data_IF_408886999472
#
_entry.id   IF_408886999472
#
_cell.length_a   1.000
_cell.length_b   1.000
_cell.length_c   1.000
_cell.angle_alpha   90.00
_cell.angle_beta   90.00
_cell.angle_gamma   90.00
#
_symmetry.space_group_name_H-M   'P 1'
#
loop_
_entity.id
_entity.type
_entity.pdbx_description
1 polymer ?
#
# COMPACT_ATOMS: atom_id res chain seq x y z
N UNK A 1 7.66 -15.06 24.36
CA UNK A 1 7.58 -14.53 22.79
C UNK A 1 6.59 -13.74 22.16
N UNK A 2 5.92 -12.59 22.24
CA UNK A 2 4.79 -12.62 21.65
C UNK A 2 5.01 -11.82 20.30
N UNK A 3 4.55 -13.30 19.22
CA UNK A 3 5.11 -12.51 17.73
C UNK A 3 4.95 -10.96 17.24
N UNK A 4 5.22 -10.88 16.96
CA UNK A 4 5.65 -9.19 16.51
C UNK A 4 4.83 -8.95 15.62
N UNK A 5 3.36 -8.13 16.81
CA UNK A 5 2.29 -6.96 16.23
C UNK A 5 2.68 -5.92 16.35
N UNK A 6 2.76 -4.91 15.39
CA UNK A 6 2.69 -3.40 15.08
C UNK A 6 2.22 -3.20 15.95
N UNK A 7 1.91 -1.95 16.49
CA UNK A 7 0.72 -0.89 17.39
C UNK A 7 0.38 -0.18 16.31
N UNK A 8 1.34 0.34 15.53
CA UNK A 8 0.81 1.24 14.15
C UNK A 8 1.16 0.57 12.94
N UNK A 9 0.65 1.35 11.98
CA UNK A 9 1.00 0.90 10.50
C UNK A 9 0.72 2.28 9.62
N UNK A 10 2.05 2.91 8.95
CA UNK A 10 1.30 3.18 7.89
C UNK A 10 1.17 3.17 6.65
N UNK A 11 0.37 3.70 5.65
CA UNK A 11 0.17 3.42 4.29
C UNK A 11 1.11 4.29 3.20
N UNK A 12 1.23 3.41 2.55
CA UNK A 12 2.45 3.75 1.72
C UNK A 12 2.05 3.42 0.21
N UNK A 13 1.86 4.46 -0.15
CA UNK A 13 1.81 4.82 -2.14
C UNK A 13 2.92 4.68 -2.43
N UNK A 14 3.16 3.42 -3.86
CA UNK A 14 4.20 3.27 -4.12
C UNK A 14 4.04 3.50 -5.81
N UNK A 15 4.85 4.19 -6.65
CA UNK A 15 4.74 3.60 -8.13
C UNK A 15 5.09 2.47 -8.73
N UNK A 16 4.52 1.78 -9.84
CA UNK A 16 4.99 0.60 -10.63
C UNK A 16 6.65 0.76 -10.69
N UNK A 17 7.54 1.48 -10.34
CA UNK A 17 8.72 1.69 -10.71
C UNK A 17 9.63 1.95 -9.54
N UNK A 18 8.74 1.66 -8.14
CA UNK A 18 8.97 1.14 -7.04
C UNK A 18 9.27 2.76 -6.45
N UNK A 19 8.96 3.94 -7.26
CA UNK A 19 9.41 5.11 -5.94
C UNK A 19 8.12 5.51 -5.25
N UNK A 20 8.84 5.64 -3.78
CA UNK A 20 7.28 5.81 -3.26
C UNK A 20 6.97 7.37 -3.07
N UNK A 21 5.53 7.45 -3.43
CA UNK A 21 4.84 8.83 -3.64
C UNK A 21 4.44 9.43 -2.36
N UNK A 22 4.04 8.92 -1.17
CA UNK A 22 3.61 9.33 -0.26
C UNK A 22 3.50 8.20 0.62
N UNK A 23 3.57 8.49 2.30
CA UNK A 23 3.48 7.70 3.61
C UNK A 23 2.85 8.62 4.20
N UNK A 24 1.21 7.42 4.44
CA UNK A 24 0.44 8.45 5.32
C UNK A 24 0.43 7.30 6.54
N UNK A 25 -0.33 8.74 8.10
CA UNK A 25 -0.30 7.67 9.29
C UNK A 25 0.74 8.20 10.05
N UNK A 26 0.87 7.34 11.33
CA UNK A 26 0.33 6.07 11.49
C UNK A 26 -0.75 5.73 11.78
N UNK A 27 -1.27 4.93 11.33
CA UNK A 27 -3.00 4.40 12.02
C UNK A 27 -2.32 3.48 12.99
N UNK A 28 -3.32 3.34 14.24
CA UNK A 28 -3.45 2.20 14.80
C UNK A 28 -3.66 0.98 14.33
N UNK A 29 -3.05 0.06 15.05
CA UNK A 29 -3.24 -1.41 14.03
C UNK A 29 -3.98 -2.25 14.72
N UNK A 30 -5.41 -1.58 14.54
CA UNK A 30 -6.26 -2.43 15.13
C UNK A 30 -8.09 -2.72 14.21
N UNK A 31 -9.08 -3.27 14.67
CA UNK A 31 -10.04 -3.61 13.50
C UNK A 31 -10.61 -2.57 13.02
N UNK A 32 -10.75 -1.62 13.61
CA UNK A 32 -11.47 0.11 13.31
C UNK A 32 -10.58 0.35 11.86
N UNK A 33 -8.80 0.26 11.94
CA UNK A 33 -8.04 0.59 10.80
C UNK A 33 -7.72 -0.10 9.89
N UNK A 34 -9.19 -0.67 9.65
CA UNK A 34 -8.71 -2.01 8.29
C UNK A 34 -8.23 -1.14 6.73
N UNK A 35 -7.54 -1.46 6.16
CA UNK A 35 -6.87 -1.31 4.77
C UNK A 35 -7.99 -0.34 4.09
N UNK A 36 -8.87 -0.85 3.74
CA UNK A 36 -10.57 -0.26 3.19
C UNK A 36 -10.43 0.59 3.97
N UNK A 37 -11.03 0.74 5.52
CA UNK A 37 -11.20 2.11 6.13
C UNK A 37 -10.26 3.08 5.89
N UNK A 38 -8.83 2.77 6.00
CA UNK A 38 -8.27 3.70 6.16
C UNK A 38 -8.01 4.02 4.78
N UNK A 39 -8.59 3.63 3.70
CA UNK A 39 -8.10 3.98 2.53
C UNK A 39 -9.22 4.92 2.17
N UNK A 40 -10.60 4.68 2.69
CA UNK A 40 -11.83 5.64 3.04
C UNK A 40 -11.91 6.51 3.44
N UNK A 41 -10.52 6.90 4.62
CA UNK A 41 -10.08 8.45 5.74
C UNK A 41 -9.64 8.78 4.73
N UNK A 42 -8.24 8.20 4.04
CA UNK A 42 -7.34 9.05 3.40
C UNK A 42 -8.17 9.90 2.02
N UNK A 43 -8.82 9.21 1.11
CA UNK A 43 -9.44 9.97 0.40
C UNK A 43 -10.97 11.08 0.58
N UNK A 44 -11.66 10.48 1.90
CA UNK A 44 -12.31 11.00 1.88
C UNK A 44 -12.29 12.62 2.53
N UNK A 45 -11.26 12.87 3.24
CA UNK A 45 -10.50 13.90 3.84
C UNK A 45 -9.32 13.94 3.07
N UNK A 46 -9.69 14.27 1.77
CA UNK A 46 -8.39 14.44 1.42
C UNK A 46 -7.21 15.16 1.49
N UNK A 47 -6.69 13.50 2.46
CA UNK A 47 -5.51 13.85 2.96
C UNK A 47 -4.02 13.58 2.14
N UNK A 48 -3.21 15.03 2.17
CA UNK A 48 -2.00 15.42 1.51
C UNK A 48 -2.72 15.49 0.09
N UNK A 49 -3.68 15.81 0.09
CA UNK A 49 -4.16 16.37 -0.61
C UNK A 49 -4.07 15.49 -2.47
N UNK A 50 -4.78 14.20 -2.12
CA UNK A 50 -4.90 13.23 -2.64
C UNK A 50 -5.74 13.22 -4.40
N UNK A 51 -6.61 14.10 -4.02
CA UNK A 51 -7.26 14.21 -5.00
C UNK A 51 -6.86 15.40 -6.44
N UNK A 52 -6.39 16.04 -5.56
CA UNK A 52 -5.45 16.96 -6.31
C UNK A 52 -4.14 16.37 -7.45
N UNK A 53 -3.56 14.95 -7.11
CA UNK A 53 -2.49 14.55 -7.82
C UNK A 53 -2.90 13.01 -8.00
N UNK A 54 -3.86 12.72 -7.99
CA UNK A 54 -4.57 11.36 -8.66
C UNK A 54 -5.62 12.10 -9.90
N UNK A 55 -5.74 11.29 -10.63
CA UNK A 55 -6.64 11.72 -12.18
C UNK A 55 -7.23 10.69 -12.39
N UNK A 56 -8.24 10.82 -13.24
CA UNK A 56 -9.46 10.49 -13.83
C UNK A 56 -8.53 9.35 -14.92
N UNK A 57 -8.96 7.89 -14.93
CA UNK A 57 -8.12 7.20 -15.12
C UNK A 57 -6.52 6.67 -15.10
N UNK A 58 -6.54 7.20 -13.72
CA UNK A 58 -5.58 6.60 -12.74
C UNK A 58 -5.45 4.93 -12.46
N UNK A 59 -4.43 4.30 -12.64
CA UNK A 59 -4.55 2.36 -11.96
C UNK A 59 -4.29 2.43 -10.42
N UNK A 60 -5.51 1.84 -9.88
CA UNK A 60 -4.57 1.50 -8.36
C UNK A 60 -4.42 0.47 -8.34
N UNK A 61 -3.35 -0.36 -8.17
CA UNK A 61 -3.36 -1.64 -7.55
C UNK A 61 -2.83 -1.83 -6.55
N UNK A 62 -4.31 -2.70 -5.68
CA UNK A 62 -4.16 -2.60 -4.39
C UNK A 62 -4.37 -4.29 -3.94
N UNK A 63 -4.49 -4.32 -2.95
CA UNK A 63 -4.25 -5.61 -1.93
C UNK A 63 -5.95 -5.84 -1.69
N UNK A 64 -6.26 -6.88 -1.90
CA UNK A 64 -7.68 -7.58 -1.20
C UNK A 64 -8.09 -7.20 -0.21
N UNK A 65 -7.56 -6.51 0.89
CA UNK A 65 -7.73 -5.97 2.40
C UNK A 65 -8.72 -4.73 1.82
N UNK A 66 -8.16 -4.16 0.69
CA UNK A 66 -8.94 -2.99 0.37
C UNK A 66 -9.95 -2.94 -0.46
N UNK A 67 -11.10 -4.33 -0.91
CA UNK A 67 -11.89 -4.66 -1.58
C UNK A 67 -13.20 -3.68 -1.24
N UNK A 68 -13.62 -3.43 0.28
CA UNK A 68 -14.73 -2.81 0.23
C UNK A 68 -14.53 -1.14 -0.24
N UNK A 69 -13.15 -0.69 -0.61
CA UNK A 69 -12.81 0.60 -1.29
C UNK A 69 -12.70 0.86 -2.62
N UNK A 70 -12.90 -0.25 -3.15
CA UNK A 70 -13.10 -0.74 -4.65
C UNK A 70 -14.00 0.84 -5.43
N UNK A 71 -15.18 0.54 -4.50
CA UNK A 71 -16.02 1.65 -5.29
C UNK A 71 -15.70 2.90 -5.07
N UNK A 72 -15.35 3.52 -3.80
CA UNK A 72 -14.77 4.46 -3.90
C UNK A 72 -13.75 5.03 -5.02
N UNK A 73 -12.55 4.50 -4.83
CA UNK A 73 -11.79 4.82 -5.77
C UNK A 73 -12.59 5.11 -6.91
N UNK A 74 -13.54 4.10 -7.80
CA UNK A 74 -14.39 4.03 -9.13
C UNK A 74 -15.15 5.63 -8.92
N UNK A 75 -15.59 5.46 -7.85
CA UNK A 75 -16.57 7.37 -7.97
C UNK A 75 -15.70 8.18 -8.26
N UNK A 76 -14.31 8.07 -7.81
CA UNK A 76 -13.27 8.97 -8.20
C UNK A 76 -12.64 8.98 -9.59
N UNK A 77 -13.13 8.11 -10.60
CA UNK A 77 -12.89 7.79 -12.03
C UNK A 77 -11.14 7.08 -11.99
N UNK A 78 -11.22 6.52 -11.09
CA UNK A 78 -9.71 5.42 -10.44
C UNK A 78 -10.11 4.06 -10.71
N UNK A 79 -8.95 3.47 -11.76
CA UNK A 79 -9.21 1.87 -11.70
C UNK A 79 -8.57 1.47 -10.81
N UNK A 80 -9.39 0.73 -9.83
CA UNK A 80 -8.85 0.13 -8.90
C UNK A 80 -8.75 -1.72 -9.33
N UNK A 81 -7.56 -2.48 -9.30
CA UNK A 81 -7.01 -3.41 -9.79
C UNK A 81 -6.38 -4.08 -8.54
N UNK A 82 -7.27 -5.57 -8.15
CA UNK A 82 -6.98 -6.42 -7.31
C UNK A 82 -6.86 -7.71 -8.24
N UNK A 83 -6.27 -8.71 -7.30
CA UNK A 83 -6.12 -9.91 -7.53
C UNK A 83 -6.96 -10.42 -7.63
N UNK A 84 -7.43 -11.36 -7.91
CA UNK A 84 -8.89 -12.38 -8.63
C UNK A 84 -9.21 -12.89 -7.45
N UNK A 85 -10.41 -13.18 -7.05
CA UNK A 85 -10.91 -14.32 -6.01
C UNK A 85 -11.48 -15.31 -6.85
N UNK A 86 -11.30 -16.70 -6.15
CA UNK A 86 -11.89 -18.13 -6.78
C UNK A 86 -12.88 -17.80 -6.51
N UNK A 87 -13.66 -18.08 -7.91
CA UNK A 87 -15.24 -18.24 -7.75
C UNK A 87 -15.68 -19.22 -6.95
N UNK A 88 -16.86 -18.85 -6.37
CA UNK A 88 -17.66 -20.06 -5.56
C UNK A 88 -18.12 -21.25 -6.45
N UNK A 89 -17.12 -22.68 -5.67
CA UNK A 89 -17.26 -23.90 -6.13
C UNK A 89 -16.36 -23.65 -7.08
N UNK A 90 -15.78 -23.13 -7.87
CA UNK A 90 -14.63 -23.42 -8.78
C UNK A 90 -13.31 -23.48 -8.14
N UNK A 91 -12.26 -24.70 -8.09
CA UNK A 91 -11.21 -25.51 -7.60
C UNK A 91 -9.79 -24.39 -8.32
N UNK A 92 -10.35 -23.63 -9.56
CA UNK A 92 -8.83 -22.98 -10.12
C UNK A 92 -9.65 -21.84 -11.08
N UNK A 93 -9.24 -20.26 -11.22
CA UNK A 93 -9.41 -19.53 -12.04
C UNK A 93 -9.42 -19.55 -13.44
N UNK A 94 -10.88 -19.44 -14.01
CA UNK A 94 -10.59 -19.70 -15.51
C UNK A 94 -9.16 -18.84 -16.22
N UNK A 95 -8.98 -19.03 -17.60
CA UNK A 95 -7.81 -18.84 -18.12
C UNK A 95 -7.81 -16.79 -18.47
N UNK A 96 -8.70 -16.44 -18.75
CA UNK A 96 -8.39 -14.71 -18.47
C UNK A 96 -8.75 -14.12 -17.29
N UNK A 97 -9.39 -14.38 -16.32
CA UNK A 97 -9.28 -14.06 -14.85
C UNK A 97 -7.53 -14.27 -14.30
N UNK A 98 -7.24 -15.77 -14.73
CA UNK A 98 -6.21 -15.74 -14.27
C UNK A 98 -4.92 -15.30 -14.47
N UNK A 99 -4.72 -14.88 -15.95
CA UNK A 99 -3.88 -13.91 -16.97
C UNK A 99 -4.23 -12.40 -16.18
N UNK A 100 -4.96 -11.66 -16.13
CA UNK A 100 -5.39 -10.68 -15.27
C UNK A 100 -4.48 -10.67 -13.84
N UNK A 101 -5.04 -12.02 -13.13
CA UNK A 101 -4.69 -11.98 -11.71
C UNK A 101 -2.92 -11.52 -11.81
N UNK A 102 -2.54 -12.30 -12.83
CA UNK A 102 -1.10 -12.75 -13.15
C UNK A 102 -0.31 -11.30 -13.37
N UNK A 103 -1.20 -10.35 -13.90
CA UNK A 103 -0.52 -8.95 -14.30
C UNK A 103 -0.31 -8.06 -12.96
N UNK A 104 -1.47 -7.98 -12.04
CA UNK A 104 -1.81 -7.45 -10.85
C UNK A 104 -0.44 -7.82 -10.27
N UNK A 105 -0.64 -9.71 -9.88
CA UNK A 105 0.67 -10.15 -9.07
C UNK A 105 1.96 -9.27 -9.24
N UNK A 106 2.13 -9.18 -10.67
CA UNK A 106 3.34 -8.80 -10.91
C UNK A 106 3.92 -7.48 -10.76
N UNK A 107 2.73 -6.28 -10.86
CA UNK A 107 2.87 -4.87 -10.08
C UNK A 107 2.58 -5.00 -9.00
N UNK A 108 2.05 -6.03 -7.77
CA UNK A 108 1.87 -5.71 -6.83
C UNK A 108 3.37 -6.25 -5.69
N UNK A 109 4.48 -7.32 -6.47
CA UNK A 109 5.62 -7.43 -6.04
C UNK A 109 6.47 -6.49 -6.31
N UNK A 110 6.75 -5.32 -6.60
CA UNK A 110 7.19 -3.84 -7.00
C UNK A 110 6.40 -3.38 -5.38
N UNK A 111 5.65 -3.23 -5.16
CA UNK A 111 4.73 -2.94 -3.70
C UNK A 111 5.34 -3.30 -2.47
N UNK A 112 5.57 -4.89 -2.41
CA UNK A 112 6.31 -6.04 -1.50
C UNK A 112 7.76 -5.79 -1.83
N UNK A 113 8.36 -5.50 -3.05
CA UNK A 113 9.77 -5.07 -2.68
C UNK A 113 9.93 -3.82 -2.13
N UNK A 114 9.06 -2.90 -2.06
CA UNK A 114 9.40 -1.27 -1.72
C UNK A 114 9.30 -1.72 -0.54
N UNK A 115 7.89 -1.91 0.24
CA UNK A 115 8.29 -2.38 1.33
C UNK A 115 9.20 -3.52 2.18
N UNK A 116 10.28 -4.08 1.48
CA UNK A 116 11.36 -5.15 1.78
C UNK A 116 12.17 -4.04 2.02
N UNK A 117 12.25 -2.62 1.24
CA UNK A 117 12.98 -1.68 1.69
C UNK A 117 13.17 -1.24 2.91
N UNK A 118 12.12 -0.90 3.20
CA UNK A 118 11.66 -0.05 4.61
C UNK A 118 11.72 -1.26 5.42
N UNK A 119 11.65 -2.22 5.33
CA UNK A 119 12.16 -3.14 6.80
C UNK A 119 13.52 -3.37 6.73
N UNK A 120 14.29 -3.48 5.82
CA UNK A 120 15.42 -3.88 6.32
C UNK A 120 16.23 -2.68 6.92
N UNK A 121 15.15 -2.02 7.59
CA UNK A 121 16.54 -0.04 8.31
C UNK A 121 15.99 -1.40 9.65
N UNK A 122 17.51 -1.09 10.32
CA UNK A 122 17.23 -1.86 11.73
C UNK A 122 16.65 -0.77 12.84
N UNK A 123 16.49 0.02 12.70
CA UNK A 123 15.71 0.88 13.69
C UNK A 123 14.50 0.71 13.86
N UNK A 124 13.75 0.35 12.36
CA UNK A 124 12.16 -0.04 12.56
C UNK A 124 11.84 -1.44 12.88
N UNK A 125 12.71 -2.19 13.44
CA UNK A 125 12.93 -3.35 13.39
C UNK A 125 12.94 -3.87 15.03
N UNK A 126 13.65 -2.28 15.67
CA UNK A 126 13.13 -2.38 16.98
C UNK A 126 12.38 -2.28 17.78
N UNK A 127 11.60 -2.73 18.68
CA UNK A 127 10.47 -2.01 19.94
C UNK A 127 11.02 -0.82 20.22
N UNK A 128 10.03 0.00 19.25
CA UNK A 128 10.42 2.03 20.08
C UNK A 128 9.51 1.96 21.79
N UNK A 129 10.06 2.79 22.14
CA UNK A 129 9.47 3.21 23.34
C UNK A 129 8.15 3.82 23.18
N UNK A 130 7.32 4.16 23.80
CA UNK A 130 5.45 4.50 23.24
C UNK A 130 5.81 6.28 23.43
N UNK A 131 6.81 6.95 23.82
CA UNK A 131 7.06 8.73 23.63
C UNK A 131 7.04 8.63 21.60
N UNK A 132 7.78 7.72 21.17
CA UNK A 132 8.47 8.14 20.06
C UNK A 132 6.89 7.70 18.96
N UNK A 133 5.69 7.33 19.68
CA UNK A 133 4.79 6.76 18.46
C UNK A 133 4.44 8.45 17.71
N UNK A 134 4.26 9.34 17.81
CA UNK A 134 4.15 10.56 17.35
C UNK A 134 5.02 10.57 15.97
N UNK A 135 6.37 10.30 15.97
CA UNK A 135 7.15 10.16 15.11
C UNK A 135 7.33 9.02 13.83
N UNK A 136 6.81 7.77 14.12
CA UNK A 136 6.78 6.64 13.33
C UNK A 136 6.59 6.98 12.17
N UNK A 137 5.54 7.84 11.75
CA UNK A 137 5.31 8.92 10.32
C UNK A 137 6.33 9.16 9.69
N UNK A 138 6.86 10.02 10.45
CA UNK A 138 7.93 10.90 10.07
C UNK A 138 9.37 10.23 9.68
N UNK A 139 9.98 8.93 10.74
CA UNK A 139 11.31 7.91 10.50
C UNK A 139 10.55 7.24 9.16
N UNK A 140 9.45 6.36 9.01
CA UNK A 140 9.14 5.87 7.73
C UNK A 140 8.79 7.13 6.39
N UNK A 141 8.63 7.93 6.56
CA UNK A 141 8.98 9.20 5.42
C UNK A 141 10.11 9.32 5.40
N UNK A 142 11.07 9.72 6.52
CA UNK A 142 12.75 9.78 6.02
C UNK A 142 13.38 8.62 5.10
N UNK A 143 12.55 7.08 5.87
CA UNK A 143 13.12 6.17 5.15
C UNK A 143 12.69 5.88 4.19
N UNK A 144 12.08 6.14 3.34
CA UNK A 144 11.21 6.16 1.87
C UNK A 144 11.68 7.44 1.21
N UNK A 145 12.46 8.52 1.88
CA UNK A 145 12.66 9.61 0.89
C UNK A 145 14.11 9.05 0.78
N UNK A 146 15.05 8.27 1.83
CA UNK A 146 16.82 8.27 1.59
C UNK A 146 16.47 6.68 0.34
N UNK A 147 15.54 6.23 0.61
CA UNK A 147 15.72 4.84 -0.53
C UNK A 147 15.01 5.65 -1.93
N UNK A 148 14.24 6.56 -2.35
CA UNK A 148 13.92 7.05 -3.05
C UNK A 148 14.95 8.07 -4.05
N UNK A 149 15.85 8.60 -3.00
CA UNK A 149 17.51 9.23 -2.95
C UNK A 149 18.42 8.23 -3.33
N UNK A 150 18.55 6.83 -3.34
CA UNK A 150 20.02 6.65 -3.39
C UNK A 150 19.45 5.12 -3.47
N UNK A 151 18.87 4.92 -4.02
CA UNK A 151 18.30 3.44 -4.08
C UNK A 151 18.12 3.77 -6.11
N UNK A 152 18.25 2.44 -6.78
CA UNK A 152 17.88 2.13 -7.97
C UNK A 152 16.38 1.86 -7.92
N UNK A 153 15.58 2.30 -9.22
CA UNK A 153 14.22 1.83 -9.50
C UNK A 153 13.98 0.16 -9.16
N UNK A 154 13.10 -0.64 -8.54
CA UNK A 154 12.52 -1.56 -8.38
C UNK A 154 12.12 -2.77 -10.19
N UNK A 155 11.41 -1.70 -10.88
CA UNK A 155 11.48 -2.15 -12.17
C UNK A 155 12.11 -0.95 -13.21
N UNK A 156 12.80 -1.21 -14.54
CA UNK A 156 12.89 -0.68 -14.77
C UNK A 156 12.61 -0.35 -16.46
N UNK A 157 11.54 -1.24 -16.44
CA UNK A 157 10.33 -1.25 -17.67
C UNK A 157 8.86 -0.89 -17.27
N UNK A 158 8.23 0.03 -18.03
CA UNK A 158 7.13 0.54 -17.89
C UNK A 158 6.74 1.12 -19.19
#
# INVERSE_FOLDING_TARGET
MHKGRPLVKPMVIVTTSGYFISVIGPYLANSKNNDASILHHIIKNNIEEIKNWVKEKDIFVVDRGFRDATFLLEELGIHAQMPSFLPRGSKQLPTDLANSSRLVTKVRWVVEAANARIKRWKYLDHILPTNQVPYIGDYVKIVCCLCNKFLPPLSANC
#
